data_IF_967242529246
#
_entry.id   IF_967242529246
#
_cell.length_a   1.000
_cell.length_b   1.000
_cell.length_c   1.000
_cell.angle_alpha   90.00
_cell.angle_beta   90.00
_cell.angle_gamma   90.00
#
_symmetry.space_group_name_H-M   'P 1'
#
loop_
_entity.id
_entity.type
_entity.pdbx_description
1 polymer ?
#
# COMPACT_ATOMS: atom_id res chain seq x y z
N UNK A 1 -18.32 4.64 -16.39
CA UNK A 1 -17.47 5.58 -15.37
C UNK A 1 -17.84 6.50 -14.82
N UNK A 2 -18.25 7.06 -13.49
CA UNK A 2 -19.18 8.27 -12.80
C UNK A 2 -18.21 9.32 -12.63
N UNK A 3 -18.83 10.41 -12.35
CA UNK A 3 -18.59 11.49 -12.58
C UNK A 3 -17.22 11.45 -11.11
N UNK A 4 -17.45 10.96 -10.30
CA UNK A 4 -16.24 10.74 -8.85
C UNK A 4 -15.13 10.54 -9.18
N UNK A 5 -15.51 9.08 -10.67
CA UNK A 5 -13.86 8.97 -10.63
C UNK A 5 -12.85 9.28 -11.92
N UNK A 6 -13.88 10.73 -12.28
CA UNK A 6 -12.94 11.66 -13.04
C UNK A 6 -12.44 12.61 -12.20
N UNK A 7 -12.79 12.78 -10.73
CA UNK A 7 -12.24 14.07 -9.80
C UNK A 7 -11.15 13.06 -9.23
N UNK A 8 -11.24 11.90 -8.63
CA UNK A 8 -10.21 11.30 -8.11
C UNK A 8 -8.97 10.46 -8.58
N UNK A 9 -9.34 9.94 -9.65
CA UNK A 9 -8.54 9.32 -10.24
C UNK A 9 -6.92 9.90 -11.11
N UNK A 10 -7.39 11.68 -11.20
CA UNK A 10 -6.33 12.10 -12.00
C UNK A 10 -5.73 12.90 -10.57
N UNK A 11 -6.16 12.38 -9.35
CA UNK A 11 -5.38 13.45 -8.23
C UNK A 11 -4.63 12.36 -7.03
N UNK A 12 -5.25 10.72 -7.66
CA UNK A 12 -3.77 9.51 -6.69
C UNK A 12 -3.38 8.53 -7.57
N UNK A 13 -2.32 8.43 -7.79
CA UNK A 13 -1.81 7.03 -7.91
C UNK A 13 -1.23 6.02 -7.34
N UNK A 14 -1.55 4.81 -7.97
CA UNK A 14 -1.66 3.57 -6.66
C UNK A 14 -0.01 2.86 -7.30
N UNK A 15 0.55 1.94 -6.19
CA UNK A 15 1.50 1.22 -6.96
C UNK A 15 1.09 0.42 -8.15
N UNK A 16 -0.19 0.11 -8.61
CA UNK A 16 -0.48 -0.85 -9.57
C UNK A 16 -1.77 -0.03 -10.40
N UNK A 17 -1.73 0.32 -11.76
CA UNK A 17 -3.17 1.03 -12.16
C UNK A 17 -3.20 -0.75 -13.01
N UNK A 18 -4.73 -0.39 -13.22
CA UNK A 18 -5.64 -1.22 -13.82
C UNK A 18 -5.89 -1.09 -15.01
N UNK A 19 -5.43 -1.80 -16.13
CA UNK A 19 -4.94 -1.24 -17.81
C UNK A 19 -6.73 -1.53 -18.33
N UNK A 20 -6.61 -1.64 -19.58
CA UNK A 20 -7.84 -1.67 -20.45
C UNK A 20 -8.31 -2.62 -20.82
N UNK A 21 -7.47 -4.34 -20.16
CA UNK A 21 -7.46 -5.24 -20.34
C UNK A 21 -7.86 -6.07 -19.29
N UNK A 22 -8.21 -4.95 -18.02
CA UNK A 22 -8.64 -5.59 -16.93
C UNK A 22 -7.44 -5.90 -16.10
N UNK A 23 -6.11 -6.05 -16.80
CA UNK A 23 -4.81 -6.46 -16.00
C UNK A 23 -4.43 -5.64 -14.90
N UNK A 24 -3.92 -5.98 -13.35
CA UNK A 24 -2.81 -5.17 -13.40
C UNK A 24 -1.43 -4.63 -13.83
N UNK A 25 -0.63 -3.63 -13.52
CA UNK A 25 0.50 -3.38 -14.33
C UNK A 25 0.97 -2.48 -13.40
N UNK A 26 2.81 -2.42 -12.97
CA UNK A 26 3.17 -1.23 -12.32
C UNK A 26 2.71 -0.30 -13.01
N UNK A 27 2.25 0.81 -11.64
CA UNK A 27 2.43 2.12 -11.93
C UNK A 27 3.29 3.28 -11.16
N UNK A 28 3.00 3.05 -9.70
CA UNK A 28 4.44 3.80 -9.19
C UNK A 28 5.82 3.17 -9.09
N UNK A 29 5.26 1.75 -9.46
CA UNK A 29 6.55 0.69 -9.12
C UNK A 29 7.22 0.62 -10.34
N UNK A 30 8.62 0.33 -10.48
CA UNK A 30 9.27 0.33 -11.31
C UNK A 30 9.01 -1.20 -12.02
N UNK A 31 8.60 -2.16 -11.38
CA UNK A 31 8.61 -3.60 -12.09
C UNK A 31 7.40 -4.50 -11.33
N UNK A 32 6.89 -5.13 -11.11
CA UNK A 32 6.39 -6.56 -10.80
C UNK A 32 6.79 -7.05 -9.76
N UNK A 33 6.79 -6.78 -8.28
CA UNK A 33 7.02 -7.23 -6.71
C UNK A 33 7.77 -8.60 -7.15
N UNK A 34 8.64 -9.09 -6.60
CA UNK A 34 9.84 -10.61 -6.47
C UNK A 34 9.15 -10.67 -5.14
N UNK A 35 8.01 -12.16 -5.05
CA UNK A 35 7.60 -13.24 -4.26
C UNK A 35 8.63 -14.13 -3.44
N UNK A 36 8.78 -13.85 -2.28
CA UNK A 36 9.40 -15.21 -1.74
C UNK A 36 7.83 -15.99 -0.55
N UNK A 37 7.83 -17.44 -0.56
CA UNK A 37 6.81 -18.01 0.37
C UNK A 37 7.89 -18.55 0.81
N UNK A 38 7.78 -18.34 2.55
CA UNK A 38 8.36 -18.32 3.56
C UNK A 38 7.96 -20.09 3.94
N UNK A 39 8.78 -20.63 5.15
CA UNK A 39 8.57 -22.10 5.38
C UNK A 39 7.56 -22.37 6.55
N UNK A 40 6.83 -20.35 7.13
CA UNK A 40 5.86 -20.69 7.92
C UNK A 40 4.71 -20.79 7.57
N UNK A 41 4.57 -21.03 5.68
CA UNK A 41 3.33 -20.10 5.06
C UNK A 41 3.00 -18.79 4.70
N UNK A 42 3.88 -17.85 5.60
CA UNK A 42 4.03 -16.07 4.98
C UNK A 42 4.60 -15.85 3.83
N UNK A 43 4.17 -14.68 3.33
CA UNK A 43 4.67 -14.50 1.85
C UNK A 43 5.43 -12.62 1.99
N UNK A 44 6.48 -12.95 1.51
CA UNK A 44 7.24 -11.82 1.35
C UNK A 44 7.02 -11.18 0.14
N UNK A 45 7.28 -9.95 -0.21
CA UNK A 45 7.16 -9.26 -1.15
C UNK A 45 7.61 -8.13 -1.31
N UNK A 46 8.97 -8.11 -2.32
CA UNK A 46 10.18 -7.00 -2.77
C UNK A 46 9.55 -5.93 -3.50
N UNK A 47 9.63 -4.83 -3.16
CA UNK A 47 9.11 -3.70 -4.39
C UNK A 47 9.98 -2.85 -4.34
N UNK A 48 10.02 -2.36 -5.63
CA UNK A 48 10.62 -1.08 -5.91
C UNK A 48 9.51 0.22 -6.37
N UNK A 49 10.22 1.09 -6.18
CA UNK A 49 9.49 2.44 -7.12
C UNK A 49 10.10 3.06 -7.99
N UNK A 50 9.76 3.42 -9.01
CA UNK A 50 10.22 4.18 -10.17
C UNK A 50 11.31 5.05 -9.79
N UNK A 51 12.25 5.48 -10.13
CA UNK A 51 12.90 6.82 -9.72
C UNK A 51 12.42 8.34 -10.23
N UNK A 52 12.29 9.03 -9.03
CA UNK A 52 12.10 10.69 -9.75
C UNK A 52 10.78 10.28 -9.47
N UNK A 53 10.16 10.09 -9.01
CA UNK A 53 8.56 9.94 -8.11
C UNK A 53 8.65 11.13 -7.38
N UNK A 54 7.24 12.27 -7.98
CA UNK A 54 7.05 13.61 -7.15
C UNK A 54 6.02 14.09 -6.45
N UNK A 55 5.51 14.01 -5.42
CA UNK A 55 4.14 15.05 -4.88
C UNK A 55 4.24 15.79 -5.86
N UNK A 56 2.98 16.97 -5.98
CA UNK A 56 2.68 17.73 -6.74
C UNK A 56 3.44 19.18 -6.31
N UNK A 57 3.84 19.14 -4.60
CA UNK A 57 5.01 20.23 -4.78
C UNK A 57 5.99 20.28 -5.05
N UNK A 58 6.48 19.22 -5.08
CA UNK A 58 7.92 18.73 -6.27
C UNK A 58 8.46 17.98 -5.06
N UNK A 59 8.30 17.89 -3.67
CA UNK A 59 8.89 16.87 -2.80
C UNK A 59 8.93 15.68 -3.22
N UNK A 60 10.22 14.68 -3.03
CA UNK A 60 10.09 13.37 -3.61
C UNK A 60 9.09 12.26 -2.82
N UNK A 61 8.73 11.30 -3.48
CA UNK A 61 7.60 10.73 -3.12
C UNK A 61 8.37 9.38 -3.18
N UNK A 62 8.90 9.00 -1.69
CA UNK A 62 9.28 7.81 -1.28
C UNK A 62 8.40 6.56 -0.57
N UNK A 63 9.35 5.39 -0.68
CA UNK A 63 8.87 4.12 0.18
C UNK A 63 8.38 4.28 1.58
N UNK A 64 9.10 5.25 1.98
CA UNK A 64 8.46 6.19 3.41
C UNK A 64 7.34 6.51 3.28
N UNK A 65 6.98 7.20 2.55
CA UNK A 65 5.19 7.77 2.00
C UNK A 65 4.43 6.25 1.79
N UNK A 66 4.68 5.42 1.10
CA UNK A 66 3.75 3.92 0.89
C UNK A 66 3.61 3.78 2.74
N UNK A 67 4.76 3.30 3.66
CA UNK A 67 4.95 3.07 4.80
C UNK A 67 3.53 4.09 5.44
N UNK A 68 4.24 4.89 5.66
CA UNK A 68 3.31 6.27 6.25
C UNK A 68 1.98 6.08 5.91
N UNK A 69 1.33 5.71 4.46
CA UNK A 69 0.05 5.46 4.42
C UNK A 69 -0.50 4.30 4.99
N UNK A 70 0.16 3.06 4.43
CA UNK A 70 -0.13 1.80 5.68
C UNK A 70 -0.25 2.25 6.86
N UNK A 71 0.55 2.57 7.74
CA UNK A 71 0.74 3.26 9.21
C UNK A 71 -0.87 3.51 9.61
N UNK A 72 -0.66 4.80 8.85
CA UNK A 72 -2.12 5.49 9.18
C UNK A 72 -3.42 4.99 8.92
N UNK A 73 -3.48 3.87 7.54
CA UNK A 73 -4.70 2.89 7.40
C UNK A 73 -5.21 2.51 8.80
N UNK A 74 -4.13 2.03 9.44
CA UNK A 74 -3.63 1.18 10.50
C UNK A 74 -3.86 1.30 11.84
N UNK A 75 -3.70 2.90 12.05
CA UNK A 75 -3.86 3.63 13.31
C UNK A 75 -5.23 3.38 13.87
N UNK A 76 -5.20 3.01 14.85
CA UNK A 76 -5.84 3.01 15.99
C UNK A 76 -5.97 3.81 17.35
N UNK A 77 -7.69 4.39 17.97
CA UNK A 77 -7.37 5.15 18.64
C UNK A 77 -8.22 4.70 20.17
N UNK A 78 -7.48 3.75 20.56
CA UNK A 78 -8.36 2.95 21.70
C UNK A 78 -9.40 1.74 21.13
N UNK A 79 -10.03 0.82 22.14
CA UNK A 79 -10.51 -0.10 21.58
C UNK A 79 -12.12 0.19 22.30
N UNK A 80 -13.01 -0.46 21.36
CA UNK A 80 -14.47 -0.33 22.14
C UNK A 80 -14.81 -1.14 22.86
N UNK A 81 -16.10 -1.02 23.29
CA UNK A 81 -16.78 -2.01 24.86
C UNK A 81 -16.07 -3.26 24.39
N UNK A 82 -15.91 -3.91 23.28
CA UNK A 82 -16.16 -4.97 23.07
C UNK A 82 -14.58 -5.67 23.02
N UNK A 83 -13.62 -4.52 22.85
CA UNK A 83 -12.05 -5.08 22.78
C UNK A 83 -11.94 -4.80 21.21
N UNK A 84 -12.89 -4.41 20.62
CA UNK A 84 -11.67 -4.04 18.82
C UNK A 84 -11.01 -2.88 19.07
N UNK A 85 -9.94 -3.08 18.27
CA UNK A 85 -9.77 -1.45 17.68
C UNK A 85 -10.71 -0.22 17.15
N UNK A 86 -10.08 0.99 17.79
CA UNK A 86 -11.32 1.78 17.16
C UNK A 86 -10.36 2.69 16.11
N UNK A 87 -10.38 2.48 14.82
CA UNK A 87 -9.12 2.53 13.50
C UNK A 87 -9.81 4.30 13.23
N UNK A 88 -8.33 4.91 13.66
CA UNK A 88 -8.40 6.86 13.24
C UNK A 88 -9.32 6.65 11.68
N UNK A 89 -8.64 5.90 10.99
CA UNK A 89 -9.54 6.62 9.37
C UNK A 89 -10.83 5.11 9.13
N UNK A 90 -11.84 5.51 8.61
CA UNK A 90 -12.57 4.48 8.04
C UNK A 90 -12.35 3.67 7.12
N UNK A 91 -12.29 2.99 6.49
CA UNK A 91 -11.41 2.32 5.63
C UNK A 91 -11.84 0.95 5.22
N UNK A 92 -13.23 0.51 4.64
CA UNK A 92 -13.71 -0.89 4.69
C UNK A 92 -12.87 -1.64 4.23
N UNK A 93 -11.94 -1.84 3.04
CA UNK A 93 -11.15 -2.77 3.03
C UNK A 93 -9.93 -2.97 3.96
N UNK A 94 -9.71 -3.12 4.95
CA UNK A 94 -8.48 -3.29 5.88
C UNK A 94 -9.03 -4.45 6.29
N UNK A 95 -10.11 -5.50 6.12
CA UNK A 95 -10.68 -6.99 6.50
C UNK A 95 -9.61 -7.34 5.41
N UNK A 96 -9.41 -7.02 4.39
CA UNK A 96 -9.31 -7.79 3.04
C UNK A 96 -7.74 -8.14 2.56
N UNK A 97 -6.94 -7.85 3.80
CA UNK A 97 -5.49 -8.22 3.51
C UNK A 97 -4.60 -7.10 4.29
N UNK A 98 -4.97 -5.96 4.87
CA UNK A 98 -4.03 -4.86 5.74
C UNK A 98 -3.84 -5.71 6.83
N UNK A 99 -4.87 -6.04 8.09
CA UNK A 99 -4.83 -7.04 9.04
C UNK A 99 -3.58 -7.93 8.31
N UNK A 100 -3.59 -8.73 7.72
CA UNK A 100 -2.99 -9.56 6.96
C UNK A 100 -1.31 -9.65 7.06
N UNK A 101 -0.93 -7.93 7.51
CA UNK A 101 0.12 -7.97 6.90
C UNK A 101 1.34 -7.43 8.61
N UNK A 102 2.40 -8.78 8.62
CA UNK A 102 3.30 -8.62 9.79
C UNK A 102 4.67 -7.88 9.83
N UNK A 103 4.82 -7.62 8.83
CA UNK A 103 6.31 -6.31 8.93
C UNK A 103 6.03 -6.16 7.65
N UNK A 104 6.66 -4.58 7.50
CA UNK A 104 6.90 -3.60 6.14
C UNK A 104 8.30 -2.61 7.13
N UNK A 105 8.57 -3.16 6.32
CA UNK A 105 10.46 -2.66 5.94
C UNK A 105 10.54 -1.84 4.87
N UNK A 106 11.02 -0.55 5.42
CA UNK A 106 11.59 0.64 4.33
C UNK A 106 12.95 -0.06 4.25
N UNK A 107 13.75 -0.22 3.15
CA UNK A 107 14.90 -0.13 2.91
C UNK A 107 16.16 0.74 2.30
N UNK A 108 15.30 1.80 1.47
CA UNK A 108 15.42 2.91 0.51
C UNK A 108 14.76 3.85 0.10
N UNK A 109 14.93 4.67 -0.30
CA UNK A 109 13.83 6.06 -0.83
C UNK A 109 13.04 4.77 -1.74
N UNK A 110 13.44 4.20 -2.39
CA UNK A 110 12.55 3.54 -3.32
C UNK A 110 12.72 1.93 -3.21
N UNK A 111 12.96 1.41 -2.44
CA UNK A 111 12.66 -0.25 -1.67
C UNK A 111 12.19 -0.78 -0.26
N UNK A 112 11.29 -1.08 -0.34
CA UNK A 112 10.33 -1.92 0.51
C UNK A 112 10.12 -2.97 0.67
N UNK A 113 9.98 -3.99 1.85
CA UNK A 113 9.27 -5.04 1.60
C UNK A 113 8.56 -5.20 2.66
N UNK A 114 7.01 -5.78 2.01
CA UNK A 114 5.85 -6.64 2.99
C UNK A 114 5.78 -8.02 3.38
N UNK A 115 5.78 -7.99 4.71
CA UNK A 115 5.07 -9.66 4.49
C UNK A 115 3.74 -10.40 4.87
N UNK A 116 2.97 -10.76 4.45
CA UNK A 116 1.69 -11.26 4.88
C UNK A 116 1.93 -12.67 5.67
N UNK A 117 1.14 -12.66 6.68
CA UNK A 117 0.78 -14.00 7.21
C UNK A 117 -0.23 -15.09 6.30
N UNK A 118 0.31 -16.13 6.28
CA UNK A 118 -0.85 -17.15 5.98
C UNK A 118 -2.20 -17.18 6.25
#
# INVERSE_FOLDING_TARGET
MTITAWLLQPMLEDLFAVNAANAYEPELLASEPELTENDDGSVTAEFTLREGLKWSDGEDLTADDVKFTHDTIMETDGEDEEGNPVYVLSYSSRSSGYDTVTDFTVTSDTEFTVTWSA
#
